data_IF_439305361736
#
_entry.id   IF_439305361736
#
_cell.length_a   1.000
_cell.length_b   1.000
_cell.length_c   1.000
_cell.angle_alpha   90.00
_cell.angle_beta   90.00
_cell.angle_gamma   90.00
#
_symmetry.space_group_name_H-M   'P 1'
#
loop_
_entity.id
_entity.type
_entity.pdbx_description
1 polymer ?
#
# COMPACT_ATOMS: atom_id res chain seq x y z
N UNK A 1 17.49 -28.36 8.36
CA UNK A 1 16.94 -28.18 7.15
C UNK A 1 16.18 -26.74 6.92
N UNK A 2 16.77 -26.56 5.73
CA UNK A 2 16.77 -25.04 5.34
C UNK A 2 15.08 -24.43 5.37
N UNK A 3 14.39 -23.75 5.48
CA UNK A 3 13.46 -22.93 5.36
C UNK A 3 13.48 -21.60 4.14
N UNK A 4 12.38 -21.33 3.26
CA UNK A 4 12.86 -20.24 2.54
C UNK A 4 11.49 -19.39 2.87
N UNK A 5 11.66 -18.22 2.92
CA UNK A 5 10.37 -17.05 3.20
C UNK A 5 10.60 -16.03 1.83
N UNK A 6 9.58 -15.63 1.50
CA UNK A 6 9.57 -14.51 0.63
C UNK A 6 8.39 -13.44 1.20
N UNK A 7 9.10 -12.35 0.79
CA UNK A 7 8.09 -10.96 0.88
C UNK A 7 8.00 -9.93 -0.40
N UNK A 8 6.63 -10.17 -0.90
CA UNK A 8 6.32 -9.03 -1.99
C UNK A 8 5.61 -8.12 -1.82
N UNK A 9 5.91 -6.38 -1.79
CA UNK A 9 5.34 -5.36 -1.99
C UNK A 9 5.64 -4.59 -3.02
N UNK A 10 4.76 -3.58 -3.11
CA UNK A 10 5.05 -2.51 -4.16
C UNK A 10 6.83 -1.97 -4.27
N UNK A 11 7.34 -2.02 -3.29
CA UNK A 11 8.37 -1.41 -2.68
C UNK A 11 9.80 -2.61 -2.69
N UNK A 12 9.38 -4.17 -2.35
CA UNK A 12 10.56 -4.76 -1.68
C UNK A 12 9.95 -5.77 -2.61
N UNK A 13 10.96 -6.85 -3.17
CA UNK A 13 10.63 -8.31 -3.56
C UNK A 13 11.93 -9.27 -3.00
N UNK A 14 11.55 -9.56 -2.24
CA UNK A 14 13.18 -10.17 -1.67
C UNK A 14 12.47 -11.84 -0.65
N UNK A 15 13.77 -12.15 -0.99
CA UNK A 15 13.85 -13.36 -0.11
C UNK A 15 14.47 -13.64 1.35
N UNK A 16 14.15 -14.69 2.27
CA UNK A 16 14.58 -14.89 3.40
C UNK A 16 14.56 -16.24 3.45
N UNK A 17 16.05 -17.04 3.77
CA UNK A 17 15.89 -18.66 4.02
C UNK A 17 17.39 -18.18 5.24
N UNK A 18 16.85 -19.42 6.04
CA UNK A 18 17.32 -19.49 6.90
C UNK A 18 17.83 -21.24 7.60
N UNK A 19 18.67 -21.98 7.98
CA UNK A 19 18.85 -23.31 7.80
C UNK A 19 19.89 -23.45 9.20
N UNK A 20 19.97 -24.43 9.80
CA UNK A 20 20.56 -24.76 11.08
C UNK A 20 21.23 -26.74 11.42
N UNK A 21 22.27 -26.03 10.82
CA UNK A 21 23.28 -27.72 10.81
C UNK A 21 24.00 -27.28 12.26
N UNK A 22 24.07 -28.66 12.89
CA UNK A 22 24.95 -28.30 14.57
C UNK A 22 24.49 -27.83 14.92
N UNK A 23 25.48 -26.53 15.86
CA UNK A 23 25.36 -25.62 15.86
C UNK A 23 25.28 -24.34 15.23
N UNK A 24 25.51 -24.37 13.96
CA UNK A 24 25.41 -23.19 13.13
C UNK A 24 24.09 -23.21 12.30
N UNK A 25 23.75 -21.64 12.89
CA UNK A 25 22.70 -20.83 11.76
C UNK A 25 23.04 -20.35 10.49
N UNK A 26 22.59 -20.62 9.59
CA UNK A 26 22.80 -19.79 8.21
C UNK A 26 21.46 -18.91 7.73
N UNK A 27 21.27 -17.70 7.82
CA UNK A 27 21.18 -17.00 7.04
C UNK A 27 21.59 -16.48 5.77
N UNK A 28 20.36 -16.93 4.60
CA UNK A 28 20.61 -16.08 3.60
C UNK A 28 19.46 -15.46 3.13
N UNK A 29 19.77 -14.65 2.46
CA UNK A 29 18.59 -13.07 2.21
C UNK A 29 19.01 -12.11 1.07
N UNK A 30 18.07 -11.50 0.43
CA UNK A 30 18.35 -11.34 -1.15
C UNK A 30 17.05 -10.48 -1.56
N UNK A 31 17.22 -10.23 -2.86
CA UNK A 31 16.33 -9.97 -3.51
C UNK A 31 16.03 -10.75 -4.54
N UNK A 32 14.42 -11.06 -4.67
CA UNK A 32 14.19 -12.40 -5.72
C UNK A 32 15.38 -12.24 -6.94
N UNK A 33 15.55 -13.32 -7.21
CA UNK A 33 16.06 -13.38 -8.82
C UNK A 33 18.04 -13.18 -8.26
N UNK A 34 18.55 -13.40 -7.00
CA UNK A 34 19.48 -13.24 -7.11
C UNK A 34 20.70 -13.97 -6.16
N UNK A 35 21.39 -14.07 -6.17
CA UNK A 35 21.95 -15.11 -4.78
C UNK A 35 21.94 -15.06 -3.74
N UNK A 36 21.59 -13.77 -3.12
CA UNK A 36 21.65 -12.71 -1.74
C UNK A 36 23.44 -12.68 -0.92
N UNK A 37 22.89 -12.72 -0.11
CA UNK A 37 24.16 -12.34 0.97
C UNK A 37 23.76 -13.52 2.12
N UNK A 38 24.76 -14.23 2.81
CA UNK A 38 24.71 -14.90 3.60
C UNK A 38 25.35 -14.88 4.96
N UNK A 39 25.10 -15.27 5.89
CA UNK A 39 25.39 -14.72 7.27
C UNK A 39 25.41 -15.84 8.07
N UNK A 40 26.44 -16.40 8.82
CA UNK A 40 26.95 -17.85 9.38
C UNK A 40 26.92 -17.18 10.77
N UNK A 41 25.74 -17.72 11.78
CA UNK A 41 26.23 -17.80 13.36
C UNK A 41 26.16 -18.70 14.41
N UNK A 42 27.24 -18.63 14.73
CA UNK A 42 27.82 -20.13 15.98
C UNK A 42 26.74 -20.09 16.68
N UNK A 43 26.27 -21.22 17.73
CA UNK A 43 26.50 -20.98 19.23
C UNK A 43 26.54 -22.22 19.63
N UNK A 44 26.48 -22.16 20.81
CA UNK A 44 27.19 -23.12 22.07
C UNK A 44 26.57 -24.80 22.01
N UNK A 45 25.08 -24.23 21.84
CA UNK A 45 24.90 -25.94 21.68
C UNK A 45 23.41 -26.23 20.49
N UNK A 46 22.99 -27.44 19.98
CA UNK A 46 22.51 -27.22 18.59
C UNK A 46 20.61 -26.42 19.33
N UNK A 47 20.63 -26.63 20.51
CA UNK A 47 19.14 -26.37 21.27
C UNK A 47 19.27 -24.41 20.79
N UNK A 48 20.38 -24.19 21.47
CA UNK A 48 20.70 -22.33 21.14
C UNK A 48 20.41 -22.30 19.58
N UNK A 49 20.90 -22.99 18.87
CA UNK A 49 21.03 -22.84 17.04
C UNK A 49 19.46 -22.99 16.80
N UNK A 50 18.76 -23.78 17.26
CA UNK A 50 17.47 -23.96 17.08
C UNK A 50 16.33 -22.71 17.21
N UNK A 51 16.10 -22.50 19.13
CA UNK A 51 15.72 -21.40 19.54
C UNK A 51 15.88 -20.52 18.84
N UNK A 52 16.97 -19.83 18.89
CA UNK A 52 17.36 -18.58 17.80
C UNK A 52 16.83 -18.63 16.76
N UNK A 53 16.72 -19.35 15.73
CA UNK A 53 16.58 -20.06 14.23
C UNK A 53 14.75 -19.57 14.48
N UNK A 54 14.07 -20.55 15.46
CA UNK A 54 12.79 -19.99 15.79
C UNK A 54 12.14 -18.97 15.74
N UNK A 55 13.24 -17.94 17.02
CA UNK A 55 12.83 -16.47 17.01
C UNK A 55 12.79 -15.96 16.08
N UNK A 56 13.48 -16.01 15.01
CA UNK A 56 14.05 -15.17 13.56
C UNK A 56 12.76 -15.33 13.14
N UNK A 57 12.35 -16.65 12.65
CA UNK A 57 11.17 -17.25 11.77
C UNK A 57 9.96 -16.32 11.75
N UNK A 58 9.50 -16.38 13.28
CA UNK A 58 8.68 -15.67 14.34
C UNK A 58 8.70 -14.56 14.05
N UNK A 59 10.04 -13.89 13.99
CA UNK A 59 9.91 -12.28 13.83
C UNK A 59 9.65 -12.07 12.26
N UNK A 60 9.81 -12.48 10.97
CA UNK A 60 9.93 -12.92 9.80
C UNK A 60 8.30 -12.56 9.30
N UNK A 61 7.43 -13.99 10.12
CA UNK A 61 6.26 -13.95 9.73
C UNK A 61 5.63 -13.15 10.02
N UNK A 62 5.75 -12.56 11.01
CA UNK A 62 4.92 -11.19 11.78
C UNK A 62 5.60 -10.22 10.61
N UNK A 63 6.55 -9.98 10.26
CA UNK A 63 6.72 -9.15 8.99
C UNK A 63 5.87 -9.18 7.63
N UNK A 64 5.11 -10.36 7.62
CA UNK A 64 4.75 -10.45 6.39
C UNK A 64 5.34 -11.70 5.94
N UNK A 65 6.22 -12.02 6.09
CA UNK A 65 6.91 -13.29 5.18
C UNK A 65 6.26 -14.08 4.85
N UNK A 66 5.89 -15.09 4.09
CA UNK A 66 5.12 -16.31 3.93
C UNK A 66 6.09 -17.31 3.33
N UNK A 67 6.29 -18.24 4.32
CA UNK A 67 7.07 -19.67 3.78
C UNK A 67 6.77 -20.20 2.28
N UNK A 68 8.02 -20.16 1.81
CA UNK A 68 7.49 -20.51 0.11
C UNK A 68 8.50 -21.83 0.02
N UNK A 69 8.07 -22.89 -0.87
CA UNK A 69 9.29 -24.17 -1.40
C UNK A 69 10.19 -23.48 -2.08
N UNK A 70 11.20 -24.01 -1.80
CA UNK A 70 12.68 -23.58 -1.90
C UNK A 70 12.66 -23.50 -3.29
N UNK A 71 12.07 -24.74 -4.30
CA UNK A 71 12.51 -24.82 -5.95
C UNK A 71 11.20 -23.39 -6.13
N UNK A 72 10.04 -22.88 -5.64
CA UNK A 72 9.06 -21.77 -5.92
C UNK A 72 10.03 -20.76 -6.28
N UNK A 73 10.60 -20.14 -4.50
CA UNK A 73 10.71 -19.37 -4.17
C UNK A 73 12.43 -18.93 -5.38
N UNK A 74 13.26 -19.91 -6.49
CA UNK A 74 14.68 -19.63 -6.62
C UNK A 74 13.85 -19.36 -8.43
N UNK A 75 12.64 -19.83 -8.34
CA UNK A 75 11.95 -19.16 -9.78
C UNK A 75 11.42 -17.91 -9.87
N UNK A 76 11.08 -17.34 -8.80
CA UNK A 76 10.16 -15.97 -8.62
C UNK A 76 11.34 -15.20 -8.86
N UNK A 77 10.49 -14.08 -9.40
CA UNK A 77 11.56 -12.91 -9.94
C UNK A 77 10.84 -11.39 -9.34
N UNK A 78 11.59 -10.21 -9.51
CA UNK A 78 10.78 -9.15 -9.11
C UNK A 78 9.54 -9.31 -10.35
N UNK A 79 8.48 -8.86 -9.47
CA UNK A 79 7.13 -8.64 -10.21
C UNK A 79 6.46 -6.74 -10.26
N UNK A 80 7.73 -6.39 -9.70
CA UNK A 80 7.25 -4.62 -9.15
C UNK A 80 8.15 -4.06 -9.72
N UNK A 81 8.46 -2.66 -10.22
CA UNK A 81 9.09 -1.74 -10.38
C UNK A 81 8.19 -0.47 -10.15
N UNK A 82 8.80 0.82 -9.93
CA UNK A 82 8.46 2.16 -9.31
C UNK A 82 9.35 2.55 -10.88
N UNK A 83 8.28 3.70 -11.43
CA UNK A 83 9.23 4.59 -12.20
C UNK A 83 8.66 6.03 -11.82
N UNK A 84 9.82 7.05 -11.95
CA UNK A 84 9.78 8.16 -11.35
C UNK A 84 10.46 9.40 -12.50
N UNK A 85 10.40 10.18 -12.16
CA UNK A 85 11.17 11.17 -13.27
C UNK A 85 11.88 12.06 -12.26
N UNK A 86 13.42 11.80 -12.33
CA UNK A 86 14.14 12.93 -11.67
C UNK A 86 14.10 14.68 -12.25
N UNK A 87 14.87 15.25 -11.59
CA UNK A 87 15.18 16.42 -11.85
C UNK A 87 16.08 16.62 -12.79
N UNK A 88 17.29 15.89 -12.82
CA UNK A 88 18.46 15.64 -14.30
C UNK A 88 17.75 15.27 -15.08
N UNK A 89 16.13 14.16 -15.20
CA UNK A 89 15.53 13.66 -16.78
C UNK A 89 14.68 14.53 -16.58
N UNK A 90 14.32 15.46 -16.17
CA UNK A 90 12.87 16.25 -16.22
C UNK A 90 13.85 17.10 -17.51
N UNK A 91 15.29 18.16 -16.96
CA UNK A 91 15.90 19.08 -17.35
C UNK A 91 16.33 18.58 -18.90
N UNK A 92 16.31 17.32 -19.25
CA UNK A 92 17.21 16.64 -20.42
C UNK A 92 15.61 16.28 -21.41
N UNK A 93 14.58 16.54 -20.83
CA UNK A 93 13.13 16.96 -21.97
C UNK A 93 12.44 15.12 -21.64
N UNK A 94 13.03 14.10 -20.87
CA UNK A 94 12.44 12.85 -20.68
C UNK A 94 11.04 13.06 -20.07
N UNK A 95 10.59 12.69 -20.57
CA UNK A 95 8.72 11.95 -20.48
C UNK A 95 8.75 10.90 -18.79
N UNK A 96 8.18 10.81 -18.16
CA UNK A 96 7.76 9.90 -17.68
C UNK A 96 7.60 8.72 -18.31
N UNK A 97 6.08 9.29 -19.12
CA UNK A 97 5.39 7.65 -19.97
C UNK A 97 6.16 7.20 -20.95
N UNK A 98 7.43 7.92 -21.71
CA UNK A 98 8.71 7.30 -22.46
C UNK A 98 9.20 6.47 -21.57
N UNK A 99 9.55 6.50 -20.33
CA UNK A 99 10.63 6.25 -19.89
C UNK A 99 9.37 4.40 -19.63
N UNK A 100 8.47 4.64 -18.96
CA UNK A 100 7.82 3.40 -18.96
C UNK A 100 7.57 2.53 -19.89
N UNK A 101 7.20 2.92 -21.31
CA UNK A 101 6.70 2.69 -22.72
C UNK A 101 8.30 1.80 -22.77
N UNK A 102 9.11 2.76 -22.64
CA UNK A 102 10.60 1.59 -23.22
C UNK A 102 10.92 0.75 -22.66
N UNK A 103 10.51 0.18 -21.83
CA UNK A 103 10.69 -0.95 -20.54
C UNK A 103 10.47 -1.94 -20.92
N UNK A 104 11.09 -2.97 -21.86
CA UNK A 104 10.74 -4.57 -21.84
C UNK A 104 10.35 -4.94 -21.39
N UNK A 105 10.59 -5.16 -19.95
CA UNK A 105 10.06 -5.80 -18.97
C UNK A 105 8.79 -5.30 -18.12
N UNK A 106 8.38 -4.24 -18.67
CA UNK A 106 6.46 -3.99 -18.58
C UNK A 106 5.72 -4.69 -18.26
N UNK A 107 5.84 -5.46 -19.83
CA UNK A 107 4.90 -7.22 -19.54
C UNK A 107 5.00 -8.30 -18.43
N UNK A 108 6.14 -7.97 -17.70
CA UNK A 108 6.63 -9.10 -16.70
C UNK A 108 5.83 -8.51 -14.97
N UNK A 109 6.07 -7.40 -15.29
CA UNK A 109 5.70 -6.64 -13.73
C UNK A 109 3.98 -6.62 -13.87
N UNK A 110 4.16 -6.88 -12.67
CA UNK A 110 2.31 -7.29 -11.99
C UNK A 110 1.83 -6.25 -11.73
N UNK A 111 2.96 -5.53 -10.60
CA UNK A 111 2.71 -3.97 -10.07
C UNK A 111 3.75 -3.26 -10.18
N UNK A 112 3.01 -1.86 -10.62
CA UNK A 112 3.51 -0.70 -11.05
C UNK A 112 3.56 0.23 -9.85
N UNK A 113 4.56 1.38 -9.64
CA UNK A 113 4.53 2.38 -9.02
C UNK A 113 4.95 3.78 -9.55
N UNK A 114 4.07 4.56 -9.23
CA UNK A 114 3.95 5.97 -10.49
C UNK A 114 4.45 6.83 -9.32
N UNK A 115 5.98 7.60 -9.28
CA UNK A 115 6.34 8.65 -8.85
C UNK A 115 6.28 10.02 -9.45
N UNK A 116 7.10 10.66 -8.98
CA UNK A 116 7.23 12.28 -9.27
C UNK A 116 6.79 12.03 -11.44
N UNK A 117 6.09 12.62 -11.77
CA UNK A 117 5.94 12.71 -13.36
C UNK A 117 6.20 14.24 -13.88
N UNK A 118 6.21 15.28 -13.13
CA UNK A 118 6.67 16.44 -13.51
C UNK A 118 7.23 17.20 -12.09
N UNK A 119 8.17 18.55 -12.96
CA UNK A 119 8.64 19.75 -11.87
C UNK A 119 8.22 21.06 -12.23
N UNK A 120 7.18 20.95 -12.82
CA UNK A 120 6.32 22.38 -13.54
C UNK A 120 5.46 22.72 -12.36
N UNK A 121 4.25 21.64 -11.53
CA UNK A 121 3.79 21.57 -10.49
C UNK A 121 2.30 21.43 -11.70
N UNK A 122 2.57 20.67 -12.85
CA UNK A 122 1.58 20.20 -13.38
C UNK A 122 0.44 18.80 -13.16
N UNK A 123 -0.23 18.58 -13.58
CA UNK A 123 -1.49 17.41 -12.60
C UNK A 123 -0.71 16.40 -13.62
N UNK A 124 -1.41 15.32 -13.31
CA UNK A 124 -1.32 13.76 -13.65
C UNK A 124 -1.79 13.62 -15.20
N UNK A 125 -2.67 14.52 -15.39
CA UNK A 125 -3.71 14.29 -17.02
C UNK A 125 -2.63 14.33 -17.78
N UNK A 126 -1.84 14.77 -18.26
CA UNK A 126 -0.32 13.49 -19.66
C UNK A 126 -0.40 12.76 -19.57
N UNK A 127 0.11 12.21 -18.43
CA UNK A 127 0.46 10.80 -18.27
C UNK A 127 -0.80 9.79 -18.28
N UNK A 128 -1.90 10.17 -17.54
CA UNK A 128 -3.20 9.29 -17.55
C UNK A 128 -3.62 9.09 -18.96
N UNK A 129 -3.95 10.22 -19.81
CA UNK A 129 -4.11 9.94 -20.89
C UNK A 129 -2.85 9.11 -21.97
N UNK A 130 -1.93 9.66 -21.60
CA UNK A 130 -0.97 8.13 -22.46
C UNK A 130 -0.52 6.91 -21.97
N UNK A 131 -1.12 7.08 -20.59
CA UNK A 131 -1.69 5.55 -20.34
C UNK A 131 -2.65 4.65 -21.14
N UNK A 132 -3.59 5.70 -21.07
CA UNK A 132 -4.97 5.25 -21.50
C UNK A 132 -4.89 4.92 -23.20
N UNK A 133 -4.38 5.57 -23.89
CA UNK A 133 -3.82 5.42 -25.66
C UNK A 133 -3.21 4.32 -25.46
N UNK A 134 -2.43 3.70 -24.32
CA UNK A 134 -1.15 2.80 -24.13
C UNK A 134 -2.06 1.23 -23.54
N UNK A 135 -3.28 1.22 -23.31
CA UNK A 135 -3.93 0.74 -22.21
C UNK A 135 -3.50 -0.84 -21.89
N UNK A 136 -3.83 -1.16 -23.17
CA UNK A 136 -3.26 -3.36 -23.80
C UNK A 136 -2.13 -3.44 -22.93
N UNK A 137 -1.00 -2.29 -22.87
CA UNK A 137 0.45 -2.43 -22.11
C UNK A 137 0.05 -2.60 -20.64
N UNK A 138 -1.12 -1.79 -20.08
CA UNK A 138 -1.00 -2.08 -18.20
C UNK A 138 -2.50 -2.77 -17.97
N UNK A 139 -3.03 -3.48 -19.16
CA UNK A 139 -4.34 -4.56 -18.50
C UNK A 139 -3.83 -5.53 -18.08
N UNK A 140 -2.48 -6.13 -17.36
CA UNK A 140 -2.16 -7.46 -16.79
C UNK A 140 -1.89 -6.75 -15.79
N UNK A 141 -1.86 -5.51 -15.28
CA UNK A 141 -1.35 -4.87 -13.37
C UNK A 141 -2.13 -5.51 -12.75
N UNK A 142 -2.01 -5.96 -11.58
CA UNK A 142 -2.49 -6.72 -10.75
C UNK A 142 -2.19 -5.43 -9.45
N UNK A 143 -1.19 -4.50 -8.95
CA UNK A 143 -1.60 -3.41 -8.09
C UNK A 143 -0.97 -2.42 -8.78
N UNK A 144 -1.13 -1.30 -8.34
CA UNK A 144 -0.96 -0.23 -8.59
C UNK A 144 -0.69 1.25 -7.57
N UNK A 145 0.75 1.56 -7.26
CA UNK A 145 0.77 2.48 -6.53
C UNK A 145 0.86 4.11 -6.87
N UNK A 146 0.12 4.67 -7.09
CA UNK A 146 0.17 6.05 -7.66
C UNK A 146 0.36 7.13 -6.54
N UNK A 147 1.47 8.42 -7.69
CA UNK A 147 1.80 9.24 -6.42
C UNK A 147 2.25 8.91 -5.31
N UNK A 148 3.41 7.94 -5.45
CA UNK A 148 5.06 7.90 -4.43
C UNK A 148 5.75 8.42 -4.63
N UNK A 149 5.29 10.01 -4.41
CA UNK A 149 6.15 11.39 -4.72
C UNK A 149 6.79 11.42 -3.06
N UNK A 150 8.07 11.54 -2.69
CA UNK A 150 8.41 11.54 -1.31
C UNK A 150 8.36 12.95 -1.08
N UNK A 151 8.73 13.36 0.13
CA UNK A 151 8.01 14.74 0.85
C UNK A 151 9.20 15.62 0.29
N UNK A 152 10.76 14.98 0.29
CA UNK A 152 11.81 16.14 -0.29
C UNK A 152 11.29 16.27 -1.66
N UNK A 153 10.79 15.49 -2.70
CA UNK A 153 10.29 15.72 -4.23
C UNK A 153 9.08 16.95 -4.05
N UNK A 154 7.99 16.30 -3.49
CA UNK A 154 6.72 17.35 -3.14
C UNK A 154 6.29 17.04 -2.28
N UNK A 155 5.54 18.00 -1.40
CA UNK A 155 4.59 17.79 -0.17
C UNK A 155 3.43 16.80 -0.55
N UNK A 156 2.80 16.59 -0.10
CA UNK A 156 1.61 15.55 0.02
C UNK A 156 0.43 16.57 -0.62
N UNK A 157 0.16 17.74 0.14
CA UNK A 157 -0.81 18.74 0.16
C UNK A 157 -0.95 19.40 -1.43
N UNK A 158 0.60 19.12 -2.27
CA UNK A 158 0.73 19.90 -3.57
C UNK A 158 0.74 18.58 -4.91
N UNK A 159 0.15 17.70 -4.55
CA UNK A 159 0.15 16.28 -5.53
C UNK A 159 -1.31 16.67 -6.25
N UNK A 160 -1.20 17.02 -7.27
CA UNK A 160 -2.14 17.36 -7.85
C UNK A 160 -2.16 16.48 -8.88
N UNK A 161 -4.25 15.74 -8.34
CA UNK A 161 -4.18 14.53 -9.47
C UNK A 161 -5.60 14.70 -10.75
N UNK A 162 -5.57 13.39 -10.99
CA UNK A 162 -7.15 13.78 -11.84
C UNK A 162 -8.11 12.73 -11.64
N UNK A 163 -9.50 13.22 -12.10
CA UNK A 163 -10.24 11.61 -12.47
C UNK A 163 -9.24 10.26 -12.93
N UNK A 164 -9.01 9.74 -11.76
CA UNK A 164 -8.06 8.00 -12.20
C UNK A 164 -9.51 7.38 -13.04
N UNK A 165 -10.69 7.80 -12.68
CA UNK A 165 -11.60 6.95 -13.30
C UNK A 165 -11.80 5.85 -14.49
N UNK A 166 -10.80 6.30 -15.56
CA UNK A 166 -10.63 6.24 -16.62
C UNK A 166 -9.18 4.74 -16.42
N UNK A 167 -8.64 5.31 -15.80
CA UNK A 167 -7.58 4.52 -15.57
C UNK A 167 -7.71 3.13 -14.77
N UNK A 168 -8.86 3.03 -13.82
CA UNK A 168 -8.92 1.80 -13.36
C UNK A 168 -9.83 0.93 -14.58
N UNK A 169 -10.50 1.64 -15.75
CA UNK A 169 -11.38 0.73 -16.34
C UNK A 169 -9.90 0.09 -17.26
N UNK A 170 -8.52 0.98 -17.52
CA UNK A 170 -7.35 0.30 -18.32
C UNK A 170 -6.82 -0.62 -17.49
N UNK A 171 -7.04 -0.95 -16.42
CA UNK A 171 -6.37 -1.82 -15.57
C UNK A 171 -7.61 -2.78 -15.06
N UNK A 172 -7.95 -3.58 -15.79
CA UNK A 172 -9.32 -4.47 -15.27
C UNK A 172 -8.84 -5.79 -14.00
N UNK A 173 -7.39 -6.10 -13.89
CA UNK A 173 -7.27 -7.17 -13.04
C UNK A 173 -6.85 -6.44 -11.74
N UNK A 174 -6.91 -5.25 -11.82
CA UNK A 174 -6.34 -4.20 -10.15
C UNK A 174 -6.72 -5.40 -9.18
N UNK A 175 -6.37 -5.70 -7.99
CA UNK A 175 -6.59 -6.22 -7.04
C UNK A 175 -5.58 -5.49 -5.81
N UNK A 176 -4.94 -4.54 -5.77
CA UNK A 176 -4.34 -3.83 -4.97
C UNK A 176 -4.13 -2.31 -5.65
N UNK A 177 -5.13 -1.54 -4.72
CA UNK A 177 -4.44 0.09 -5.13
C UNK A 177 -4.31 0.88 -4.31
N UNK A 178 -3.22 1.91 -4.38
CA UNK A 178 -2.86 2.39 -3.39
C UNK A 178 -2.34 3.94 -3.81
N UNK A 179 -3.33 5.00 -3.44
CA UNK A 179 -2.85 6.44 -4.26
C UNK A 179 -2.26 7.35 -2.58
N UNK A 180 -1.34 7.86 -3.45
CA UNK A 180 -1.07 8.82 -2.47
C UNK A 180 -0.98 10.57 -3.10
N UNK A 181 -1.54 11.55 -2.28
CA UNK A 181 -1.65 12.54 -2.58
C UNK A 181 -3.25 12.83 -3.28
N UNK A 182 -4.28 13.73 -2.93
CA UNK A 182 -5.44 13.82 -3.27
C UNK A 182 -6.20 15.04 -3.57
N UNK A 183 -5.88 15.91 -4.41
CA UNK A 183 -5.77 17.51 -4.87
C UNK A 183 -6.51 17.09 -6.53
N UNK A 184 -7.97 17.21 -6.46
CA UNK A 184 -8.89 17.24 -7.69
C UNK A 184 -8.45 15.33 -7.93
N UNK A 185 -8.33 14.58 -7.11
CA UNK A 185 -8.88 13.37 -7.49
C UNK A 185 -9.95 12.82 -7.50
N UNK A 186 -10.24 12.39 -8.39
CA UNK A 186 -11.65 11.78 -8.32
C UNK A 186 -11.62 9.92 -8.84
N UNK A 187 -12.72 8.76 -8.57
CA UNK A 187 -12.64 7.31 -8.93
C UNK A 187 -13.52 7.50 -9.09
N UNK A 188 -14.47 8.07 -9.28
CA UNK A 188 -15.83 8.03 -10.14
C UNK A 188 -16.83 6.84 -9.72
N UNK A 189 -18.19 6.87 -10.34
CA UNK A 189 -18.72 5.44 -9.79
C UNK A 189 -18.01 4.60 -10.46
N UNK A 190 -17.68 3.37 -9.85
CA UNK A 190 -17.17 2.12 -11.00
C UNK A 190 -17.40 0.72 -9.97
N UNK A 191 -17.67 -0.43 -10.47
CA UNK A 191 -17.56 -1.44 -9.92
C UNK A 191 -16.54 -2.74 -10.44
N UNK A 192 -15.61 -2.86 -9.34
CA UNK A 192 -14.24 -3.25 -9.38
C UNK A 192 -14.24 -4.99 -8.13
N UNK A 193 -14.90 -6.02 -8.99
CA UNK A 193 -14.94 -7.33 -8.04
C UNK A 193 -13.55 -7.85 -8.11
N UNK A 194 -12.16 -7.18 -8.81
CA UNK A 194 -10.95 -7.90 -8.63
C UNK A 194 -10.34 -7.38 -7.41
N UNK A 195 -10.71 -5.87 -7.15
CA UNK A 195 -10.15 -5.33 -6.04
C UNK A 195 -10.34 -5.78 -4.75
N UNK A 196 -8.99 -5.83 -3.61
CA UNK A 196 -8.98 -6.50 -2.80
C UNK A 196 -8.46 -5.93 -1.74
N UNK A 197 -7.54 -5.08 -1.88
CA UNK A 197 -6.88 -3.24 -1.31
C UNK A 197 -7.26 -1.92 -2.04
N UNK A 198 -7.80 -1.42 -1.19
CA UNK A 198 -7.73 -0.13 -1.00
C UNK A 198 -7.02 0.39 -0.24
N UNK A 199 -6.39 1.79 -0.22
CA UNK A 199 -5.14 2.94 0.47
C UNK A 199 -5.30 3.79 -0.32
N UNK A 200 -5.96 5.33 0.44
CA UNK A 200 -6.06 6.49 0.16
C UNK A 200 -5.15 7.29 1.24
N UNK A 201 -3.62 7.46 0.99
CA UNK A 201 -2.87 8.47 1.73
C UNK A 201 -2.94 10.04 1.10
N UNK A 202 -3.60 10.73 2.69
CA UNK A 202 -3.92 11.88 2.25
C UNK A 202 -4.11 12.89 3.01
N UNK A 203 -3.26 14.28 2.88
CA UNK A 203 -3.75 15.45 4.34
C UNK A 203 -4.85 15.89 4.17
N UNK A 204 -5.10 15.41 3.37
CA UNK A 204 -6.99 16.20 3.60
C UNK A 204 -7.93 15.72 2.56
N UNK A 205 -8.44 14.26 2.83
CA UNK A 205 -9.02 13.63 1.51
C UNK A 205 -10.48 14.11 1.88
N UNK A 206 -10.86 14.89 0.61
CA UNK A 206 -11.94 15.72 -0.07
C UNK A 206 -13.31 14.70 -0.05
N UNK A 207 -14.16 15.06 0.32
CA UNK A 207 -15.29 14.30 0.55
C UNK A 207 -15.77 13.82 -0.71
N UNK A 208 -15.88 14.26 -1.98
CA UNK A 208 -15.73 13.82 -3.28
C UNK A 208 -15.39 12.71 -3.41
N UNK A 209 -14.18 12.23 -3.08
CA UNK A 209 -13.07 10.82 -2.90
C UNK A 209 -13.92 9.91 -1.87
N UNK A 210 -15.04 9.96 -0.86
CA UNK A 210 -15.36 9.25 0.07
C UNK A 210 -16.87 8.59 -0.47
N UNK A 211 -17.35 10.10 -1.33
CA UNK A 211 -18.74 9.73 -2.24
C UNK A 211 -18.62 8.83 -3.56
N UNK A 212 -17.49 9.00 -4.36
CA UNK A 212 -17.30 7.65 -5.39
C UNK A 212 -16.64 6.49 -4.45
N UNK A 213 -16.19 6.37 -3.46
CA UNK A 213 -15.80 5.06 -2.52
C UNK A 213 -17.15 4.36 -2.25
N UNK A 214 -18.19 5.46 -2.08
CA UNK A 214 -19.54 5.28 -1.49
C UNK A 214 -20.51 4.61 -2.73
N UNK A 215 -20.20 5.72 -3.90
CA UNK A 215 -20.99 5.67 -5.38
C UNK A 215 -20.93 4.37 -5.45
N UNK A 216 -19.58 3.45 -5.52
CA UNK A 216 -19.15 2.35 -6.20
C UNK A 216 -19.36 0.87 -5.34
N UNK A 217 -19.24 -0.32 -6.31
CA UNK A 217 -18.55 -1.49 -5.70
C UNK A 217 -17.91 -2.35 -5.92
N UNK A 218 -17.42 -2.46 -4.62
CA UNK A 218 -16.20 -3.30 -4.22
C UNK A 218 -16.92 -4.58 -3.54
N UNK A 219 -17.58 -5.65 -4.26
CA UNK A 219 -17.92 -6.85 -3.31
C UNK A 219 -16.89 -7.49 -2.92
N UNK A 220 -15.39 -7.45 -3.05
CA UNK A 220 -14.78 -8.64 -2.67
C UNK A 220 -13.37 -7.43 -1.58
N UNK A 221 -13.44 -6.48 -1.90
CA UNK A 221 -12.83 -5.88 -0.44
C UNK A 221 -12.71 -6.35 0.29
N UNK A 222 -11.18 -6.53 0.71
CA UNK A 222 -10.86 -7.25 1.92
C UNK A 222 -9.78 -6.38 3.13
N UNK A 223 -9.48 -4.87 2.01
CA UNK A 223 -8.90 -3.84 3.15
C UNK A 223 -9.00 -2.67 2.94
N UNK A 224 -9.74 -1.92 3.20
CA UNK A 224 -9.86 -0.51 3.08
C UNK A 224 -9.05 0.66 4.32
N UNK A 225 -8.33 1.33 3.57
CA UNK A 225 -7.07 2.37 4.31
C UNK A 225 -7.67 3.95 3.87
N UNK A 226 -8.21 4.62 4.42
CA UNK A 226 -8.52 6.26 4.32
C UNK A 226 -7.53 7.00 5.41
N UNK A 227 -6.76 7.69 5.04
CA UNK A 227 -5.76 9.05 5.97
C UNK A 227 -6.66 10.08 5.53
N UNK A 228 -7.67 10.40 7.14
CA UNK A 228 -8.56 11.55 6.69
C UNK A 228 -7.58 13.07 6.43
N UNK A 229 -6.56 13.26 7.10
CA UNK A 229 -5.94 14.65 7.24
C UNK A 229 -6.57 15.73 7.94
N UNK A 230 -6.39 16.91 7.56
CA UNK A 230 -7.05 17.95 8.52
C UNK A 230 -7.37 19.22 7.72
N UNK A 231 -8.21 20.05 7.89
CA UNK A 231 -9.01 20.84 7.01
C UNK A 231 -8.11 21.75 6.21
N UNK A 232 -7.09 22.24 6.29
CA UNK A 232 -6.07 23.24 5.71
C UNK A 232 -5.56 21.97 4.58
N UNK A 233 -5.71 21.21 4.25
CA UNK A 233 -5.55 20.61 3.45
C UNK A 233 -5.99 19.61 2.64
N UNK A 234 -7.65 20.08 2.43
CA UNK A 234 -8.54 19.52 1.75
C UNK A 234 -9.76 18.93 2.66
N UNK A 235 -10.03 18.20 3.92
CA UNK A 235 -10.72 17.25 4.86
C UNK A 235 -11.17 18.36 5.24
N UNK A 236 -12.88 18.75 4.80
CA UNK A 236 -13.92 19.83 5.00
C UNK A 236 -15.40 19.29 5.85
N UNK A 237 -15.33 18.11 5.48
CA UNK A 237 -16.37 17.12 5.93
C UNK A 237 -16.48 16.64 7.46
N UNK A 238 -17.88 16.36 7.83
CA UNK A 238 -17.76 16.10 9.21
C UNK A 238 -17.50 14.52 8.99
N UNK A 239 -16.91 13.75 9.93
CA UNK A 239 -16.44 12.48 10.03
C UNK A 239 -17.47 11.32 10.05
N UNK A 240 -18.63 11.92 10.28
CA UNK A 240 -19.71 10.84 10.14
C UNK A 240 -19.95 10.13 8.33
N UNK A 241 -19.55 11.19 7.20
CA UNK A 241 -19.15 10.89 6.42
C UNK A 241 -18.67 9.50 6.01
N UNK A 242 -17.88 8.73 6.95
CA UNK A 242 -17.17 7.72 6.98
C UNK A 242 -18.25 6.75 7.39
N UNK A 243 -19.12 6.67 8.14
CA UNK A 243 -20.24 5.79 8.58
C UNK A 243 -20.73 4.96 7.86
N UNK A 244 -20.95 5.32 6.79
CA UNK A 244 -21.53 4.23 5.58
C UNK A 244 -20.56 3.09 5.15
N UNK A 245 -19.56 3.42 5.25
CA UNK A 245 -18.00 2.16 4.83
C UNK A 245 -18.39 1.62 6.30
N UNK A 246 -18.54 1.52 7.32
CA UNK A 246 -18.62 0.63 8.11
C UNK A 246 -20.01 -0.40 8.01
N UNK A 247 -19.90 -0.88 6.55
CA UNK A 247 -20.98 -1.90 6.68
C UNK A 247 -20.65 -3.14 5.75
N UNK A 248 -20.87 -4.01 6.53
CA UNK A 248 -20.77 -5.42 6.69
C UNK A 248 -21.74 -6.06 4.72
N UNK A 249 -22.72 -5.33 4.63
CA UNK A 249 -23.87 -5.69 3.56
C UNK A 249 -22.79 -4.68 2.52
N UNK A 250 -21.99 -3.91 2.74
CA UNK A 250 -21.71 -3.21 1.64
C UNK A 250 -20.06 -3.64 1.39
N UNK A 251 -19.49 -4.08 2.54
CA UNK A 251 -17.99 -4.57 1.88
C UNK A 251 -17.84 -5.98 2.64
N UNK A 252 -18.55 -7.06 2.10
CA UNK A 252 -18.80 -7.97 2.35
C UNK A 252 -17.53 -8.86 3.16
N UNK A 253 -16.53 -9.19 2.55
CA UNK A 253 -15.41 -9.60 2.52
C UNK A 253 -14.53 -8.52 3.43
N UNK A 254 -14.30 -7.33 3.89
CA UNK A 254 -13.85 -6.13 4.51
C UNK A 254 -13.32 -7.03 5.91
N UNK A 255 -12.04 -7.09 6.19
CA UNK A 255 -11.73 -8.13 7.09
C UNK A 255 -10.44 -6.74 7.71
N UNK A 256 -10.23 -5.43 7.10
CA UNK A 256 -9.47 -4.29 7.67
C UNK A 256 -10.44 -3.25 6.98
N UNK A 257 -10.43 -2.43 8.12
CA UNK A 257 -10.91 -1.41 7.70
C UNK A 257 -10.18 0.03 8.79
N UNK A 258 -9.64 0.90 7.87
CA UNK A 258 -8.79 2.02 8.90
C UNK A 258 -8.92 3.02 8.26
N UNK A 259 -9.69 4.10 9.51
CA UNK A 259 -9.62 5.64 9.13
C UNK A 259 -8.60 6.14 10.02
N UNK A 260 -7.91 6.68 9.58
CA UNK A 260 -6.44 7.16 10.24
C UNK A 260 -6.32 8.62 10.05
N UNK A 261 -5.22 8.76 10.78
CA UNK A 261 -4.69 10.44 10.59
C UNK A 261 -5.92 11.48 10.67
N UNK A 262 -6.31 11.24 11.90
CA UNK A 262 -7.72 12.49 11.76
C UNK A 262 -6.90 13.18 12.95
N UNK A 263 -6.89 14.64 13.03
CA UNK A 263 -7.03 15.74 14.12
C UNK A 263 -8.34 15.72 14.48
N UNK A 264 -8.92 14.56 15.23
CA UNK A 264 -9.70 14.80 16.55
C UNK A 264 -9.39 15.76 17.55
N UNK A 265 -9.73 17.26 17.23
CA UNK A 265 -10.08 17.87 18.22
C UNK A 265 -11.62 17.65 19.38
N UNK A 266 -10.89 17.29 20.46
CA UNK A 266 -12.13 17.00 21.50
C UNK A 266 -12.99 16.45 21.74
N UNK A 267 -12.92 15.34 21.68
CA UNK A 267 -14.32 14.93 22.20
C UNK A 267 -14.55 15.02 23.71
N UNK A 268 -15.63 16.31 23.72
CA UNK A 268 -16.51 16.60 25.02
C UNK A 268 -18.01 15.47 25.17
N UNK A 269 -17.39 14.51 25.70
CA UNK A 269 -18.41 13.35 26.42
C UNK A 269 -18.56 14.71 27.53
N UNK A 270 -19.75 14.55 27.97
CA UNK A 270 -20.41 15.45 29.11
C UNK A 270 -20.12 15.23 30.74
N UNK A 271 -19.01 14.13 30.68
CA UNK A 271 -18.43 13.81 32.10
C UNK A 271 -17.02 13.62 31.73
N UNK A 272 -16.33 14.25 32.36
CA UNK A 272 -15.00 13.92 33.02
C UNK A 272 -13.78 14.18 32.16
N UNK A 273 -12.85 15.31 32.16
CA UNK A 273 -11.49 15.71 31.56
C UNK A 273 -10.69 14.48 31.99
N UNK A 274 -9.98 13.99 31.09
CA UNK A 274 -8.37 14.33 30.39
C UNK A 274 -7.55 13.95 29.14
N UNK A 275 -6.61 14.65 29.09
CA UNK A 275 -6.17 15.16 28.01
C UNK A 275 -5.11 13.73 27.62
N UNK A 276 -5.38 13.77 26.24
CA UNK A 276 -4.51 12.16 25.58
C UNK A 276 -4.86 12.07 24.22
N UNK A 277 -3.79 12.21 23.22
CA UNK A 277 -4.22 11.75 21.97
C UNK A 277 -4.71 10.48 21.46
N UNK A 278 -5.67 10.05 21.27
CA UNK A 278 -6.20 8.84 21.18
C UNK A 278 -6.97 8.53 19.70
N UNK A 279 -6.76 7.53 18.80
CA UNK A 279 -7.65 7.08 17.65
C UNK A 279 -9.02 6.21 18.40
N UNK A 280 -9.95 6.65 17.18
CA UNK A 280 -11.59 5.44 18.27
C UNK A 280 -11.01 3.84 17.66
N UNK A 281 -11.54 3.65 18.72
CA UNK A 281 -12.40 1.97 17.72
C UNK A 281 -14.06 2.05 18.36
N UNK A 282 -14.47 1.11 17.33
CA UNK A 282 -16.06 1.18 18.09
C UNK A 282 -16.38 -0.70 18.05
N UNK A 283 -16.99 -1.50 18.68
CA UNK A 283 -17.39 -2.53 18.96
C UNK A 283 -18.52 -2.27 19.19
N UNK A 284 -19.53 -3.32 17.81
CA UNK A 284 -21.33 -3.39 18.06
C UNK A 284 -21.61 -4.02 19.36
N UNK A 285 -20.53 -4.30 19.89
CA UNK A 285 -21.01 -4.81 21.80
C UNK A 285 -20.50 -3.69 22.47
N UNK A 286 -21.83 -2.77 23.30
CA UNK A 286 -21.84 -1.89 23.92
C UNK A 286 -21.18 -2.38 25.52
N UNK A 287 -19.87 -2.66 25.24
CA UNK A 287 -19.01 -2.99 26.53
C UNK A 287 -17.36 -2.06 26.34
N UNK A 288 -17.13 -1.27 27.01
CA UNK A 288 -15.67 -0.52 27.16
C UNK A 288 -14.46 -1.10 27.17
N UNK A 289 -13.50 -1.18 26.58
CA UNK A 289 -12.49 -1.58 26.16
C UNK A 289 -11.48 -0.31 26.13
N UNK A 290 -10.20 -0.49 26.49
CA UNK A 290 -8.77 -0.04 26.78
C UNK A 290 -8.89 0.67 25.51
N UNK A 291 -7.81 1.81 25.54
CA UNK A 291 -6.38 3.02 24.59
C UNK A 291 -5.79 1.66 24.04
N UNK A 292 -5.68 2.00 22.51
CA UNK A 292 -4.43 0.99 21.53
C UNK A 292 -3.98 2.39 20.91
N UNK A 293 -2.42 2.77 20.67
CA UNK A 293 -1.89 4.03 20.43
C UNK A 293 -1.60 3.38 18.48
N UNK A 294 -1.81 2.62 18.01
CA UNK A 294 -2.07 2.27 16.63
C UNK A 294 -3.60 2.25 16.41
N UNK A 295 -4.56 2.39 15.48
CA UNK A 295 -5.73 2.33 15.27
C UNK A 295 -5.76 1.02 14.25
N UNK A 296 -5.93 -0.18 14.57
CA UNK A 296 -6.15 -1.52 13.95
C UNK A 296 -7.80 -1.67 14.10
N UNK A 297 -8.81 -1.62 13.45
CA UNK A 297 -9.78 -2.22 13.34
C UNK A 297 -9.82 -3.61 12.18
N UNK A 298 -9.92 -4.77 13.53
CA UNK A 298 -10.34 -5.98 12.68
C UNK A 298 -12.09 -5.85 13.40
N UNK A 299 -12.59 -6.15 11.93
CA UNK A 299 -14.42 -6.33 11.64
C UNK A 299 -14.17 -8.11 12.03
#
# INVERSE_FOLDING_TARGET
MKRVFVFQDFKSQKFWSIDVVGTDVTVNYGKLGTDGQTQVKNYSTAEEAEKAANKLIAEKTKKGYVETAEETAREMKVEAKKYTLSYDEYENDVRLLDKILKDKHLPEYKQITIGCWDYEGEDCSDLLKGILENKDKFAHIEGLFWGDIDQEEQEISWIEQADLSPLLDAMPKLKDLKIKGTNCLRLGQTSRPELRSLEIISGGLPTEVVEDILASDFPNLEKLVLYVGVEDYGFEADIEIFRPLFSKTRFPKLTYLGIVNSEEHQWRSSYGSRRGYSGVRFSESGKTGSVCRRGRLRL
#
